data_IF_596995728402
#
_entry.id   IF_596995728402
#
_cell.length_a   1.000
_cell.length_b   1.000
_cell.length_c   1.000
_cell.angle_alpha   90.00
_cell.angle_beta   90.00
_cell.angle_gamma   90.00
#
_symmetry.space_group_name_H-M   'P 1'
#
loop_
_entity.id
_entity.type
_entity.pdbx_description
1 polymer ?
#
# COMPACT_ATOMS: atom_id res chain seq x y z
N UNK A 1 -15.97 -2.58 -20.15
CA UNK A 1 -14.79 -2.18 -19.13
C UNK A 1 -15.12 -2.62 -17.90
N UNK A 2 -14.26 -4.14 -16.92
CA UNK A 2 -13.93 -4.09 -15.57
C UNK A 2 -13.20 -3.18 -14.95
N UNK A 3 -13.68 -2.81 -13.91
CA UNK A 3 -12.91 -2.08 -12.90
C UNK A 3 -12.09 -2.74 -11.60
N UNK A 4 -10.91 -2.33 -11.29
CA UNK A 4 -10.43 -2.45 -10.04
C UNK A 4 -9.89 -1.10 -9.57
N UNK A 5 -10.81 -1.20 -8.13
CA UNK A 5 -10.77 -0.60 -7.36
C UNK A 5 -9.22 -0.85 -6.11
N UNK A 6 -7.98 -0.39 -6.31
CA UNK A 6 -6.74 0.00 -5.73
C UNK A 6 -7.14 0.34 -4.42
N UNK A 7 -7.23 0.06 -3.38
CA UNK A 7 -7.49 0.67 -1.89
C UNK A 7 -6.44 0.82 -0.89
N UNK A 8 -5.84 1.78 -0.43
CA UNK A 8 -4.95 1.85 0.52
C UNK A 8 -5.21 1.49 1.86
N UNK A 9 -5.22 0.77 2.81
CA UNK A 9 -5.17 0.16 4.14
C UNK A 9 -5.64 1.52 5.40
N UNK A 10 -6.16 1.88 6.10
CA UNK A 10 -6.88 2.82 7.04
C UNK A 10 -5.42 2.88 7.88
N UNK A 11 -4.82 3.82 8.43
CA UNK A 11 -3.79 4.07 9.50
C UNK A 11 -3.77 2.74 10.62
N UNK A 12 -2.56 2.49 10.24
CA UNK A 12 -1.78 1.52 11.29
C UNK A 12 -1.59 2.26 12.54
N UNK A 13 -1.26 1.53 13.73
CA UNK A 13 -0.77 1.96 14.70
C UNK A 13 0.60 1.80 15.06
N UNK A 14 1.40 2.99 14.20
CA UNK A 14 2.50 2.98 14.34
C UNK A 14 3.08 3.72 16.01
N UNK A 15 4.22 2.50 16.11
CA UNK A 15 4.59 2.99 17.62
C UNK A 15 3.98 1.84 18.57
N UNK A 16 2.94 1.37 18.43
CA UNK A 16 2.51 0.34 19.16
C UNK A 16 3.25 -1.12 18.57
N UNK A 17 3.09 -2.03 19.99
CA UNK A 17 3.62 -3.54 20.09
C UNK A 17 2.98 -4.51 18.80
N UNK A 18 2.00 -4.19 17.81
CA UNK A 18 1.43 -4.41 17.28
C UNK A 18 0.95 -3.51 16.22
N UNK A 19 2.44 -3.09 15.24
CA UNK A 19 2.30 -2.11 14.52
C UNK A 19 1.57 -2.44 13.10
N UNK A 20 1.20 -3.61 12.92
CA UNK A 20 0.06 -4.17 11.91
C UNK A 20 -1.59 -4.33 11.96
N UNK A 21 -1.82 -3.65 13.56
CA UNK A 21 -3.27 -3.57 13.83
C UNK A 21 -3.63 -2.32 13.71
N UNK A 22 -4.74 -1.62 13.11
CA UNK A 22 -5.03 -0.26 12.70
C UNK A 22 -5.48 0.54 13.86
N UNK A 23 -4.93 1.70 14.16
CA UNK A 23 -5.27 2.72 15.45
C UNK A 23 -7.15 3.05 14.97
N UNK A 24 -6.93 3.79 16.57
CA UNK A 24 -8.46 3.89 16.58
C UNK A 24 -9.49 4.85 15.51
N UNK A 25 -8.19 6.02 14.68
CA UNK A 25 -8.41 6.92 13.81
C UNK A 25 -8.35 6.13 12.37
N UNK A 26 -7.66 4.75 12.45
CA UNK A 26 -7.84 3.98 11.27
C UNK A 26 -9.04 3.20 10.97
N UNK A 27 -9.71 2.54 12.04
CA UNK A 27 -10.78 2.35 12.56
C UNK A 27 -11.39 3.28 11.73
N UNK A 28 -12.45 4.55 12.12
CA UNK A 28 -12.85 5.44 11.80
C UNK A 28 -13.16 5.65 10.27
N UNK A 29 -11.54 5.41 9.83
CA UNK A 29 -11.32 5.74 8.48
C UNK A 29 -12.15 4.91 7.44
N UNK A 30 -11.73 3.37 8.11
CA UNK A 30 -12.16 1.71 7.37
C UNK A 30 -13.93 2.02 7.47
N UNK A 31 -14.48 2.93 8.37
CA UNK A 31 -16.02 2.50 8.36
C UNK A 31 -16.30 3.85 7.63
N UNK A 32 -15.82 5.06 7.59
CA UNK A 32 -15.82 6.27 6.79
C UNK A 32 -15.76 5.88 4.82
N UNK A 33 -14.64 4.89 4.95
CA UNK A 33 -14.21 3.96 3.18
C UNK A 33 -15.95 3.13 3.22
N UNK A 34 -16.25 2.31 4.23
CA UNK A 34 -17.32 1.34 3.66
C UNK A 34 -18.56 2.40 3.48
N UNK A 35 -19.02 3.71 4.23
CA UNK A 35 -20.01 4.50 3.84
C UNK A 35 -20.08 5.08 2.07
N UNK A 36 -18.75 5.41 1.82
CA UNK A 36 -18.45 5.69 0.63
C UNK A 36 -19.04 4.78 -0.07
N UNK A 37 -18.18 3.80 0.16
CA UNK A 37 -18.69 2.48 -1.14
C UNK A 37 -19.71 1.59 -1.06
N UNK A 38 -21.02 2.11 -0.35
CA UNK A 38 -22.22 1.73 0.03
C UNK A 38 -22.75 1.32 -1.48
N UNK A 39 -23.02 1.81 -2.72
CA UNK A 39 -23.33 1.74 -3.64
C UNK A 39 -22.85 0.80 -4.80
N UNK A 40 -21.37 0.39 -3.97
CA UNK A 40 -20.75 -0.36 -4.81
C UNK A 40 -20.76 -1.77 -4.78
N UNK A 41 -21.17 -2.67 -5.82
CA UNK A 41 -21.36 -4.16 -5.66
C UNK A 41 -20.46 -4.62 -6.55
N UNK A 42 -19.48 -4.73 -5.41
CA UNK A 42 -17.72 -5.67 -5.85
C UNK A 42 -18.38 -6.82 -6.22
N UNK A 43 -18.34 -7.65 -7.56
CA UNK A 43 -18.08 -8.90 -7.94
C UNK A 43 -17.19 -10.07 -7.13
N UNK A 44 -15.58 -9.60 -6.97
CA UNK A 44 -14.40 -9.90 -6.27
C UNK A 44 -14.10 -9.15 -5.60
N UNK A 45 -13.79 -9.28 -4.29
CA UNK A 45 -13.09 -8.51 -2.95
C UNK A 45 -12.03 -8.88 -2.33
N UNK A 46 -10.79 -8.26 -2.63
CA UNK A 46 -9.22 -9.21 -2.43
C UNK A 46 -8.70 -8.33 -1.31
N UNK A 47 -7.77 -8.69 -0.41
CA UNK A 47 -6.87 -8.29 0.32
C UNK A 47 -5.28 -8.76 0.51
N UNK A 48 -4.58 -7.54 0.53
CA UNK A 48 -3.22 -8.81 0.93
C UNK A 48 -3.48 -8.99 2.52
N UNK A 49 -2.13 -9.61 2.67
CA UNK A 49 -2.35 -10.95 3.88
C UNK A 49 -2.16 -10.41 5.33
N UNK A 50 -2.02 -9.29 5.16
CA UNK A 50 -1.31 -8.54 6.36
C UNK A 50 -2.83 -7.63 7.08
N UNK A 51 -2.74 -8.02 8.10
CA UNK A 51 -3.24 -7.98 8.93
C UNK A 51 -4.14 -6.30 8.72
N UNK A 52 -3.50 -5.34 8.59
CA UNK A 52 -4.41 -3.74 8.74
C UNK A 52 -5.34 -3.82 6.81
N UNK A 53 -4.66 -4.61 6.48
CA UNK A 53 -5.42 -4.72 5.09
C UNK A 53 -6.80 -5.72 5.48
N UNK A 54 -6.66 -6.59 5.74
CA UNK A 54 -7.88 -7.59 6.22
C UNK A 54 -8.80 -6.50 7.01
N UNK A 55 -8.45 -5.61 8.43
CA UNK A 55 -8.67 -5.09 9.00
C UNK A 55 -9.93 -4.05 8.44
N UNK A 56 -9.25 -2.98 7.78
CA UNK A 56 -9.93 -1.98 6.36
C UNK A 56 -10.87 -2.63 5.66
N UNK A 57 -10.79 -3.89 5.18
CA UNK A 57 -12.02 -4.44 4.36
C UNK A 57 -13.20 -4.41 5.15
N UNK A 58 -12.87 -5.34 6.68
CA UNK A 58 -13.41 -6.13 7.32
C UNK A 58 -14.63 -4.84 8.29
N UNK A 59 -14.10 -3.19 8.32
CA UNK A 59 -14.72 -2.60 9.05
C UNK A 59 -15.04 -1.84 7.93
N UNK A 60 -15.08 -1.90 6.84
CA UNK A 60 -15.55 -0.99 5.31
C UNK A 60 -17.19 -2.11 5.26
N UNK A 61 -16.88 -2.67 5.35
CA UNK A 61 -18.32 -3.79 5.53
C UNK A 61 -17.89 -5.19 4.13
N UNK A 62 -16.71 -5.52 4.07
CA UNK A 62 -16.16 -6.36 3.39
C UNK A 62 -15.94 -7.36 3.88
N UNK A 63 -15.97 -8.98 2.98
CA UNK A 63 -15.39 -9.86 3.52
C UNK A 63 -14.41 -10.28 2.15
N UNK A 64 -13.11 -9.84 2.27
CA UNK A 64 -12.23 -10.26 1.35
C UNK A 64 -11.63 -11.75 1.22
N UNK A 65 -11.25 -12.04 -0.26
CA UNK A 65 -10.41 -12.83 0.04
C UNK A 65 -8.64 -13.00 -0.09
N UNK A 66 -7.67 -13.87 0.59
CA UNK A 66 -6.29 -13.08 1.07
C UNK A 66 -5.84 -13.49 -0.33
N UNK A 67 -4.94 -12.24 -1.26
CA UNK A 67 -4.05 -12.89 -2.57
C UNK A 67 -2.86 -11.98 -2.39
N UNK A 68 -1.65 -12.91 -1.68
CA UNK A 68 -0.77 -12.07 -1.29
C UNK A 68 0.21 -11.50 -2.17
N UNK A 69 -0.27 -11.61 -3.87
CA UNK A 69 0.59 -10.64 -4.64
C UNK A 69 -0.03 -8.92 -4.24
N UNK A 70 -0.83 -8.77 -3.57
CA UNK A 70 -1.20 -7.62 -2.99
C UNK A 70 -0.32 -6.95 -1.69
N UNK A 71 0.48 -7.85 -1.16
CA UNK A 71 1.15 -7.57 0.39
C UNK A 71 2.27 -6.49 -0.13
N UNK A 72 2.43 -5.78 1.01
CA UNK A 72 3.49 -4.58 0.88
C UNK A 72 4.97 -5.28 0.76
N UNK A 73 5.97 -4.42 0.44
CA UNK A 73 7.06 -4.66 0.62
C UNK A 73 7.82 -5.09 1.95
N UNK A 74 8.62 -5.49 2.80
CA UNK A 74 9.19 -6.15 3.72
C UNK A 74 10.43 -4.88 4.27
N UNK A 75 9.32 -3.86 4.96
CA UNK A 75 10.47 -2.77 5.52
C UNK A 75 11.39 -2.90 5.85
N UNK A 76 11.57 -4.39 6.85
CA UNK A 76 12.29 -4.78 8.23
C UNK A 76 13.55 -4.80 7.22
N UNK A 77 13.31 -6.14 6.25
CA UNK A 77 14.46 -6.69 5.20
C UNK A 77 15.18 -5.17 4.92
N UNK A 78 14.44 -4.22 4.22
CA UNK A 78 14.95 -3.20 3.50
C UNK A 78 16.06 -2.40 4.71
N UNK A 79 15.46 -2.23 5.60
CA UNK A 79 16.22 -1.25 6.83
C UNK A 79 17.19 -2.32 7.06
N UNK A 80 16.92 -3.44 7.29
CA UNK A 80 17.72 -4.47 7.76
C UNK A 80 19.57 -4.54 6.68
N UNK A 81 18.87 -4.70 5.42
CA UNK A 81 20.13 -4.89 4.14
C UNK A 81 21.00 -3.52 4.26
N UNK A 82 20.30 -2.32 4.62
CA UNK A 82 20.88 -0.73 4.63
C UNK A 82 21.82 -0.78 5.62
N UNK A 83 21.02 -1.33 6.69
CA UNK A 83 22.00 -1.10 7.67
C UNK A 83 21.93 -2.33 8.89
N UNK A 84 22.97 -3.56 8.93
CA UNK A 84 22.42 -4.55 9.48
C UNK A 84 22.22 -4.85 10.94
N UNK A 85 23.38 -3.81 11.88
CA UNK A 85 23.25 -3.49 13.12
C UNK A 85 21.50 -3.18 13.35
N UNK A 86 20.75 -2.72 12.54
CA UNK A 86 18.93 -2.65 12.91
C UNK A 86 18.60 -4.18 12.92
N UNK A 87 19.16 -5.09 12.76
CA UNK A 87 18.59 -6.42 13.20
C UNK A 87 18.22 -6.67 14.75
N UNK A 88 18.73 -5.68 15.39
CA UNK A 88 18.36 -5.95 16.57
C UNK A 88 17.89 -4.12 16.72
N UNK A 89 16.03 -4.25 17.13
CA UNK A 89 15.36 -2.98 17.38
C UNK A 89 16.27 -2.15 18.02
N UNK A 90 16.13 -2.82 19.48
CA UNK A 90 17.37 -1.36 20.46
C UNK A 90 18.02 -0.97 20.40
N UNK A 91 19.23 -1.04 19.15
CA UNK A 91 20.28 -0.99 18.40
C UNK A 91 19.85 0.64 17.78
N UNK A 92 18.72 -0.13 16.87
CA UNK A 92 18.04 1.02 16.02
C UNK A 92 17.24 2.10 16.73
N UNK A 93 17.09 1.99 17.48
CA UNK A 93 16.16 2.55 18.41
C UNK A 93 17.19 4.32 19.24
N UNK A 94 18.29 3.07 20.15
CA UNK A 94 18.92 4.25 20.38
C UNK A 94 19.64 4.79 19.32
N UNK A 95 20.28 4.28 18.52
CA UNK A 95 20.75 5.11 17.42
C UNK A 95 20.35 6.40 16.94
N UNK A 96 18.33 6.22 16.43
CA UNK A 96 18.11 7.05 16.06
C UNK A 96 17.74 8.25 17.01
N UNK A 97 17.77 8.15 18.53
CA UNK A 97 17.68 8.98 19.05
C UNK A 97 18.93 9.80 19.63
N UNK A 98 19.88 9.41 19.39
CA UNK A 98 20.98 10.26 19.52
C UNK A 98 20.85 11.87 19.27
N UNK A 99 20.52 11.76 17.93
CA UNK A 99 20.32 13.33 17.57
C UNK A 99 19.23 13.94 18.30
N UNK A 100 18.66 13.78 18.94
CA UNK A 100 17.56 14.33 19.76
C UNK A 100 16.14 14.28 18.67
N UNK A 101 15.82 14.29 17.92
CA UNK A 101 15.28 13.77 16.70
C UNK A 101 14.56 12.72 15.87
N UNK A 102 14.48 11.91 16.71
CA UNK A 102 14.29 10.64 16.66
C UNK A 102 12.87 10.08 15.08
N UNK A 103 12.38 10.88 15.04
CA UNK A 103 11.21 10.47 13.78
C UNK A 103 12.03 11.15 12.63
N UNK A 104 12.33 12.52 12.79
CA UNK A 104 13.17 12.79 11.15
C UNK A 104 14.32 12.00 11.27
N UNK A 105 15.05 11.29 12.17
CA UNK A 105 16.24 10.31 11.51
C UNK A 105 15.88 8.90 11.35
N UNK A 106 14.93 8.54 11.47
CA UNK A 106 13.78 7.26 10.90
C UNK A 106 13.60 7.72 9.77
N UNK A 107 13.01 8.71 9.11
CA UNK A 107 12.76 9.10 7.88
C UNK A 107 13.81 8.84 7.06
N UNK A 108 14.65 9.78 7.43
CA UNK A 108 16.10 10.12 6.73
C UNK A 108 16.69 8.91 6.38
N UNK A 109 16.80 7.95 7.30
CA UNK A 109 17.26 6.71 7.20
C UNK A 109 16.31 5.81 6.45
N UNK A 110 15.39 5.37 6.76
CA UNK A 110 14.17 4.54 6.19
C UNK A 110 14.05 5.11 4.09
N UNK A 111 14.50 6.35 4.26
CA UNK A 111 14.17 7.21 2.63
C UNK A 111 16.12 6.64 2.11
N UNK A 112 16.78 6.40 2.63
CA UNK A 112 18.31 6.41 1.98
C UNK A 112 18.35 4.68 2.05
N UNK A 113 17.82 3.37 3.08
CA UNK A 113 17.51 2.59 3.09
C UNK A 113 16.31 2.35 1.76
N UNK A 114 15.46 2.69 1.22
CA UNK A 114 14.79 2.88 0.41
C UNK A 114 15.22 2.71 -0.49
N UNK A 115 16.08 3.96 -1.07
CA UNK A 115 16.71 4.25 -2.31
C UNK A 115 17.71 3.62 -2.96
N UNK A 116 18.37 2.80 -1.80
CA UNK A 116 19.22 1.45 -2.08
C UNK A 116 18.84 0.23 -2.52
N UNK A 117 17.11 -0.16 -1.80
CA UNK A 117 16.66 -0.82 -2.81
C UNK A 117 16.29 -1.02 -4.02
N UNK A 118 15.96 0.48 -4.02
CA UNK A 118 15.38 1.07 -5.92
C UNK A 118 16.58 0.84 -7.05
N UNK A 119 17.73 1.62 -5.89
CA UNK A 119 18.87 1.05 -7.51
C UNK A 119 19.40 -0.33 -7.20
N UNK A 120 18.85 -1.33 -6.67
CA UNK A 120 19.21 -2.42 -7.18
C UNK A 120 20.43 -3.14 -5.83
N UNK A 121 20.36 -2.42 -4.68
CA UNK A 121 20.91 -2.93 -3.84
C UNK A 121 20.92 -4.23 -3.40
N UNK A 122 22.60 -5.00 -2.64
CA UNK A 122 21.85 -6.78 -2.47
C UNK A 122 21.39 -6.69 -1.44
N UNK A 123 20.98 -7.77 -0.74
CA UNK A 123 20.61 -8.71 0.11
C UNK A 123 19.50 -8.26 0.52
N UNK A 124 18.40 -8.92 -0.35
CA UNK A 124 16.82 -8.58 -0.62
C UNK A 124 16.24 -10.05 -1.16
N UNK A 125 15.64 -10.23 -0.69
CA UNK A 125 14.41 -11.99 -0.92
C UNK A 125 13.76 -11.57 -2.00
N UNK A 126 13.39 -10.01 -2.20
CA UNK A 126 12.89 -9.41 -2.94
C UNK A 126 13.11 -8.17 -3.68
N UNK A 127 13.68 -8.52 -4.94
CA UNK A 127 14.09 -6.75 -5.14
C UNK A 127 13.36 -5.46 -5.62
N UNK A 128 13.39 -4.58 -6.09
CA UNK A 128 12.33 -3.86 -6.06
C UNK A 128 11.68 -4.14 -7.28
N UNK A 129 12.46 -4.54 -8.98
CA UNK A 129 11.83 -4.76 -9.77
C UNK A 129 10.59 -5.81 -9.36
N UNK A 130 11.24 -6.90 -8.81
CA UNK A 130 9.85 -8.08 -8.72
C UNK A 130 9.09 -7.63 -7.96
N UNK A 131 9.06 -6.86 -7.11
CA UNK A 131 8.45 -6.56 -6.03
C UNK A 131 7.35 -5.65 -6.97
N UNK A 132 7.53 -4.71 -8.16
CA UNK A 132 6.36 -3.77 -8.84
C UNK A 132 5.95 -4.64 -9.67
N UNK A 133 6.90 -6.07 -10.64
CA UNK A 133 6.28 -6.80 -11.17
C UNK A 133 5.02 -7.72 -10.69
N UNK A 134 5.27 -8.31 -8.98
CA UNK A 134 4.25 -8.85 -8.67
C UNK A 134 3.16 -8.24 -8.30
N UNK A 135 2.89 -7.04 -7.71
CA UNK A 135 2.35 -6.22 -7.85
C UNK A 135 1.34 -5.79 -8.88
N UNK A 136 1.76 -5.29 -10.17
CA UNK A 136 1.32 -5.15 -11.58
C UNK A 136 0.35 -6.56 -12.13
N UNK A 137 1.22 -7.32 -12.12
CA UNK A 137 1.17 -9.22 -11.81
C UNK A 137 -0.71 -9.66 -11.16
N UNK A 138 -0.85 -9.07 -9.87
CA UNK A 138 -1.65 -8.96 -8.99
C UNK A 138 -2.79 -8.19 -9.45
N UNK A 139 -2.58 -6.82 -10.04
CA UNK A 139 -3.96 -6.56 -10.92
C UNK A 139 -4.22 -6.70 -12.41
N UNK A 140 -3.07 -7.67 -12.95
CA UNK A 140 -3.46 -8.09 -13.93
C UNK A 140 -4.80 -9.31 -14.18
N UNK A 141 -3.92 -10.33 -13.17
CA UNK A 141 -4.71 -11.66 -12.71
C UNK A 141 -6.27 -11.09 -12.07
N UNK A 142 -6.33 -10.15 -11.34
CA UNK A 142 -8.01 -9.49 -10.96
C UNK A 142 -8.59 -9.50 -11.88
N UNK A 143 -8.48 -8.47 -12.71
CA UNK A 143 -9.13 -7.94 -14.22
C UNK A 143 -9.14 -8.92 -14.77
N UNK A 144 -8.75 -10.20 -15.00
CA UNK A 144 -8.78 -11.02 -15.63
C UNK A 144 -9.82 -12.09 -15.47
N UNK A 145 -10.44 -12.13 -14.08
CA UNK A 145 -11.17 -12.71 -13.39
C UNK A 145 -12.65 -11.96 -13.58
N UNK A 146 -12.80 -10.54 -14.03
CA UNK A 146 -13.82 -9.89 -14.28
C UNK A 146 -14.27 -10.04 -15.16
N UNK A 147 -15.55 -9.93 -15.31
CA UNK A 147 -16.68 -9.84 -16.51
C UNK A 147 -16.82 -8.59 -16.87
N UNK A 148 -17.55 -8.21 -17.91
CA UNK A 148 -17.79 -6.87 -18.71
C UNK A 148 -18.66 -6.22 -17.91
N UNK A 149 -18.38 -4.78 -17.03
CA UNK A 149 -19.30 -4.14 -15.97
C UNK A 149 -19.03 -4.46 -14.46
N UNK A 150 -18.24 -5.40 -14.00
CA UNK A 150 -17.74 -5.55 -13.37
C UNK A 150 -16.92 -5.28 -12.24
N UNK A 151 -17.04 -5.15 -11.18
CA UNK A 151 -16.03 -4.25 -10.08
C UNK A 151 -15.31 -5.02 -9.13
N UNK A 152 -13.88 -5.17 -8.95
CA UNK A 152 -13.08 -6.05 -7.69
C UNK A 152 -12.78 -4.20 -6.85
N UNK A 153 -12.80 -4.85 -5.99
CA UNK A 153 -12.05 -4.05 -4.59
C UNK A 153 -11.05 -4.91 -4.23
N UNK A 154 -9.46 -3.99 -4.20
CA UNK A 154 -8.28 -4.86 -3.53
C UNK A 154 -7.88 -3.73 -2.11
N UNK A 155 -7.91 -4.39 -1.00
CA UNK A 155 -7.26 -3.77 0.00
C UNK A 155 -5.84 -3.85 -0.19
N UNK A 156 -4.87 -3.02 0.04
CA UNK A 156 -3.80 -3.31 0.01
C UNK A 156 -2.59 -2.28 0.48
N UNK A 157 -1.64 -1.94 -0.15
CA UNK A 157 -0.77 -0.50 0.75
C UNK A 157 -0.46 0.37 -0.50
N UNK A 158 0.42 1.55 0.31
CA UNK A 158 0.83 2.52 -0.73
C UNK A 158 1.59 1.80 -1.44
N UNK A 159 2.44 0.78 -1.41
CA UNK A 159 3.88 0.74 -2.20
C UNK A 159 3.41 -0.31 -3.32
N UNK A 160 2.62 -1.03 -3.28
CA UNK A 160 1.72 -1.88 -4.75
C UNK A 160 0.79 -0.86 -5.41
N UNK A 161 0.01 -0.11 -4.80
CA UNK A 161 -0.72 1.01 -5.70
C UNK A 161 0.35 1.83 -6.31
N UNK A 162 1.36 2.35 -6.02
CA UNK A 162 2.33 3.15 -6.37
C UNK A 162 3.13 2.45 -7.41
N UNK A 163 3.61 1.07 -6.85
CA UNK A 163 4.38 0.42 -8.36
C UNK A 163 3.43 0.15 -9.49
N UNK A 164 1.96 -0.19 -9.29
CA UNK A 164 1.14 -0.34 -10.31
C UNK A 164 0.64 0.86 -11.16
N UNK A 165 0.37 1.78 -10.43
CA UNK A 165 0.18 3.82 -10.83
C UNK A 165 1.74 3.56 -12.14
N UNK A 166 2.99 3.39 -11.27
CA UNK A 166 3.91 4.10 -11.99
C UNK A 166 4.14 3.51 -13.00
N UNK A 167 4.07 1.49 -13.14
CA UNK A 167 4.05 1.24 -14.57
C UNK A 167 3.30 1.34 -15.68
N UNK A 168 1.75 1.72 -15.23
CA UNK A 168 0.73 1.90 -15.91
C UNK A 168 1.01 3.23 -16.85
N UNK A 169 1.71 4.39 -16.34
CA UNK A 169 1.87 5.39 -16.20
C UNK A 169 2.89 6.09 -17.38
N UNK A 170 4.17 5.26 -16.51
CA UNK A 170 4.97 5.66 -17.27
C UNK A 170 5.66 4.59 -17.99
N UNK A 171 4.88 3.18 -18.13
CA UNK A 171 5.79 2.40 -18.65
C UNK A 171 7.08 1.07 -17.70
N UNK A 172 7.29 1.98 -16.76
CA UNK A 172 8.16 1.36 -15.84
C UNK A 172 8.06 1.98 -14.23
N UNK A 173 9.12 1.61 -13.62
CA UNK A 173 9.13 2.04 -11.80
C UNK A 173 9.39 3.28 -11.09
N UNK A 174 10.10 4.26 -12.37
CA UNK A 174 9.96 5.54 -11.92
C UNK A 174 9.45 6.40 -11.07
N UNK A 175 7.93 6.44 -11.29
CA UNK A 175 7.50 7.51 -10.56
C UNK A 175 7.02 7.07 -8.92
N UNK A 176 7.54 5.47 -8.67
CA UNK A 176 7.04 5.00 -7.31
C UNK A 176 7.88 5.85 -6.22
N UNK A 177 8.76 6.70 -6.18
CA UNK A 177 9.45 7.33 -5.54
C UNK A 177 8.75 8.57 -4.99
N UNK A 178 7.84 8.61 -6.06
CA UNK A 178 7.22 10.54 -6.04
C UNK A 178 5.59 10.01 -5.79
N UNK A 179 5.02 9.00 -5.57
CA UNK A 179 3.78 8.47 -5.32
C UNK A 179 3.18 7.96 -4.04
N UNK A 180 4.38 6.97 -3.37
CA UNK A 180 4.20 6.12 -2.78
C UNK A 180 3.98 6.66 -1.40
N UNK A 181 4.85 8.09 -1.22
CA UNK A 181 4.90 8.92 0.10
C UNK A 181 3.63 9.71 -0.05
N UNK A 182 2.90 10.11 -1.28
CA UNK A 182 1.76 10.66 -1.02
C UNK A 182 0.41 10.01 -0.96
N UNK A 183 0.55 8.74 -1.60
CA UNK A 183 -0.62 7.57 -0.90
C UNK A 183 -1.44 7.91 -0.08
N UNK A 184 -2.90 8.33 0.20
CA UNK A 184 -3.22 8.62 1.40
C UNK A 184 -3.83 7.64 2.10
N UNK A 185 -4.61 7.19 3.60
CA UNK A 185 -4.69 6.06 3.76
C UNK A 185 -6.85 6.49 4.09
N UNK A 186 -6.53 4.63 3.10
CA UNK A 186 -7.97 4.68 2.43
C UNK A 186 -8.38 5.26 0.95
N UNK A 187 -7.65 5.72 0.88
CA UNK A 187 -7.91 6.47 -0.92
C UNK A 187 -7.96 5.22 -1.98
N UNK A 188 -8.54 5.36 -3.03
CA UNK A 188 -8.96 4.32 -3.61
C UNK A 188 -8.78 5.15 -4.79
N UNK A 189 -7.30 4.40 -5.47
CA UNK A 189 -7.31 4.29 -6.81
C UNK A 189 -7.91 3.32 -7.97
N UNK A 190 -8.53 3.98 -9.13
CA UNK A 190 -9.03 3.37 -10.26
C UNK A 190 -8.36 2.69 -11.36
N UNK A 191 -8.63 1.83 -11.86
CA UNK A 191 -7.63 1.11 -12.78
C UNK A 191 -8.92 0.37 -13.43
N UNK A 192 -9.11 0.62 -14.99
CA UNK A 192 -9.94 -0.02 -16.27
C UNK A 192 -9.11 -0.96 -16.59
N UNK A 193 -10.02 -2.24 -16.82
CA UNK A 193 -9.39 -2.97 -17.92
C UNK A 193 -10.21 -3.12 -19.23
N UNK A 194 -9.81 -2.96 -20.19
CA UNK A 194 -10.82 -2.77 -21.59
C UNK A 194 -9.88 -3.12 -23.02
N UNK A 195 -10.08 -3.41 -23.90
CA UNK A 195 -9.61 -3.66 -25.18
C UNK A 195 -8.02 -3.36 -25.09
N UNK A 196 -7.67 -2.15 -24.24
CA UNK A 196 -6.05 -1.61 -24.88
C UNK A 196 -5.00 -2.04 -23.24
N UNK A 197 -5.74 -3.03 -22.61
CA UNK A 197 -5.10 -3.36 -21.33
C UNK A 197 -5.73 -2.63 -20.42
N UNK A 198 -4.97 -2.70 -19.75
CA UNK A 198 -5.19 -1.39 -18.16
C UNK A 198 -4.80 -0.49 -17.87
N UNK A 199 -5.54 0.63 -17.50
CA UNK A 199 -5.63 1.95 -17.95
C UNK A 199 -5.85 2.72 -16.57
N UNK A 200 -5.24 3.46 -15.74
CA UNK A 200 -5.44 4.33 -14.57
C UNK A 200 -6.21 5.39 -14.60
N UNK A 201 -7.33 5.58 -14.13
CA UNK A 201 -8.70 6.45 -14.57
C UNK A 201 -8.52 7.43 -13.49
N UNK A 202 -7.76 7.49 -12.30
CA UNK A 202 -7.96 8.33 -11.11
C UNK A 202 -6.90 7.33 -10.19
N UNK A 203 -6.12 8.33 -9.29
CA UNK A 203 -5.05 8.17 -8.30
C UNK A 203 -5.54 9.09 -7.08
N UNK A 204 -5.31 8.06 -6.12
CA UNK A 204 -5.29 8.66 -4.51
C UNK A 204 -6.50 9.55 -4.07
N UNK A 205 -7.84 9.16 -4.70
CA UNK A 205 -8.82 9.56 -4.55
C UNK A 205 -9.56 9.79 -3.04
N UNK A 206 -9.93 10.96 -2.14
CA UNK A 206 -9.83 10.64 -0.77
C UNK A 206 -10.98 11.66 -0.12
N UNK A 207 -11.93 11.94 -1.21
CA UNK A 207 -13.04 12.98 -0.95
C UNK A 207 -13.97 12.68 0.41
N UNK A 208 -13.90 11.29 0.11
CA UNK A 208 -14.62 10.80 1.18
C UNK A 208 -13.98 10.97 2.93
N UNK A 209 -12.88 11.56 2.91
CA UNK A 209 -12.48 11.97 4.17
C UNK A 209 -12.55 13.49 4.22
N UNK A 210 -13.12 13.71 5.68
CA UNK A 210 -12.82 14.84 6.04
C UNK A 210 -11.35 15.24 6.30
N UNK A 211 -11.08 16.71 6.76
CA UNK A 211 -9.97 17.20 6.80
C UNK A 211 -9.28 16.37 8.43
N UNK A 212 -10.10 15.92 9.13
CA UNK A 212 -9.75 15.39 10.69
C UNK A 212 -9.44 14.35 10.43
N UNK A 213 -9.34 13.41 9.43
CA UNK A 213 -9.34 12.30 8.93
C UNK A 213 -8.20 11.99 7.88
N UNK A 214 -7.98 13.23 7.40
CA UNK A 214 -6.62 12.79 6.19
C UNK A 214 -5.16 12.41 7.09
N UNK A 215 -4.62 11.42 6.76
CA UNK A 215 -3.17 10.89 6.64
C UNK A 215 -2.39 9.83 6.11
N UNK A 216 -1.25 10.48 6.31
CA UNK A 216 -0.20 9.52 5.02
C UNK A 216 0.39 8.26 5.15
N UNK A 217 0.09 7.63 6.62
CA UNK A 217 1.01 6.67 7.23
C UNK A 217 -0.07 5.95 8.53
#
# INVERSE_FOLDING_TARGET
VAVVYLIRHAQASFGARDYDKLSALGERQAVRLGEALADVKPAIVLSGSMRRHQQTASLAGFAAEVDPGYDEFDHQEVIVAHKPAYKRHAVMVADLARGGRPRRAFQEMFSAATQRWIDGGDGYTETFPAFCERSEAAVRRTAGRLGKGETALVFTSGGPIAAVVSRLLSGGDGLWAKLNPVTINTAITKVVSGRGGLTVVSYNEHVHLGADLLTYR
#
